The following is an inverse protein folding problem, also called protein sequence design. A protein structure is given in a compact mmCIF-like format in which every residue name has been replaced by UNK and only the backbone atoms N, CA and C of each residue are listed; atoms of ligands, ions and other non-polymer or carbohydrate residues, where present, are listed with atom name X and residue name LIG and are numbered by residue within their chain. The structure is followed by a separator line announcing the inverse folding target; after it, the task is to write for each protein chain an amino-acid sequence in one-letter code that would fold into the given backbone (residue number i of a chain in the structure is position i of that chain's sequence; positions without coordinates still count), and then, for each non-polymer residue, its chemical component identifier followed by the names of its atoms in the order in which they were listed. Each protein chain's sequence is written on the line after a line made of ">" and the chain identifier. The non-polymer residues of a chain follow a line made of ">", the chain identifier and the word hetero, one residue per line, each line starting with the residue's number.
data_IF_747879279105
#
_entry.id   IF_747879279105
#
_cell.length_a   1.000
_cell.length_b   1.000
_cell.length_c   1.000
_cell.angle_alpha   90.00
_cell.angle_beta   90.00
_cell.angle_gamma   90.00
#
_symmetry.space_group_name_H-M   'P 1'
#
loop_
_entity.id
_entity.type
_entity.pdbx_description
1 polymer ?
#
# COMPACT_ATOMS: atom_id res chain seq x y z
N UNK A 1 4.95 -3.16 7.33
CA UNK A 1 5.01 -2.13 6.39
C UNK A 1 3.56 -2.01 5.88
N UNK A 2 2.69 -1.01 5.80
CA UNK A 2 1.11 -0.97 5.20
C UNK A 2 1.26 -0.05 3.88
N UNK A 3 0.78 -0.79 2.80
CA UNK A 3 0.35 -0.21 1.18
C UNK A 3 -0.82 0.97 1.54
N UNK A 4 -0.99 2.05 1.37
CA UNK A 4 -2.37 2.64 1.88
C UNK A 4 -2.88 3.72 0.61
N UNK A 5 -3.94 4.05 0.14
CA UNK A 5 -4.32 4.82 -0.87
C UNK A 5 -5.93 4.51 -1.41
N UNK A 6 -6.89 5.47 -1.95
CA UNK A 6 -8.15 5.18 -2.21
C UNK A 6 -8.68 3.73 -2.68
N UNK A 7 -9.70 3.94 -2.80
CA UNK A 7 -10.32 2.46 -3.33
C UNK A 7 -10.17 3.03 -5.02
N UNK A 8 -9.52 1.52 -5.43
CA UNK A 8 -9.09 1.56 -7.00
C UNK A 8 -7.44 1.93 -7.21
N UNK A 9 -7.35 2.46 -6.16
CA UNK A 9 -5.71 2.50 -6.18
C UNK A 9 -4.56 1.63 -6.75
N UNK A 10 -5.46 0.19 -7.04
CA UNK A 10 -4.47 -0.54 -7.40
C UNK A 10 -3.69 -1.79 -5.77
N UNK A 11 -4.13 -1.34 -4.76
CA UNK A 11 -3.25 -2.47 -3.89
C UNK A 11 -4.38 -3.29 -3.99
N UNK A 12 -4.99 -4.05 -4.22
CA UNK A 12 -5.28 -5.45 -4.05
C UNK A 12 -4.64 -6.11 -5.73
N UNK A 13 -4.65 -5.47 -6.54
CA UNK A 13 -3.71 -5.37 -7.39
C UNK A 13 -1.86 -6.10 -7.18
N UNK A 14 -1.74 -4.60 -6.50
CA UNK A 14 -0.01 -5.02 -5.66
C UNK A 14 -0.09 -6.63 -4.81
N UNK A 15 -0.98 -6.25 -3.90
CA UNK A 15 -0.61 -7.34 -3.02
C UNK A 15 -1.04 -8.74 -4.28
N UNK A 16 -1.98 -8.93 -4.80
CA UNK A 16 -1.83 -10.08 -5.48
C UNK A 16 -0.52 -10.58 -6.42
N UNK A 17 -0.19 -9.30 -6.87
CA UNK A 17 1.49 -9.57 -7.61
C UNK A 17 2.01 -10.10 -6.64
N UNK A 18 1.86 -9.29 -5.63
CA UNK A 18 3.69 -10.00 -4.23
C UNK A 18 3.20 -10.70 -3.71
N UNK A 19 1.92 -11.61 -3.96
CA UNK A 19 1.51 -12.52 -3.34
C UNK A 19 2.15 -13.82 -4.61
N UNK A 20 2.61 -13.84 -5.59
CA UNK A 20 2.38 -14.60 -6.68
C UNK A 20 0.81 -15.11 -6.91
N UNK A 21 -0.30 -14.40 -6.79
CA UNK A 21 -1.63 -14.88 -7.33
C UNK A 21 -1.60 -14.63 -8.97
N UNK A 22 -1.15 -13.11 -8.92
CA UNK A 22 -1.66 -12.33 -10.33
C UNK A 22 0.28 -12.36 -10.93
N UNK A 23 0.26 -12.82 -11.99
CA UNK A 23 1.59 -12.14 -12.66
C UNK A 23 1.70 -11.06 -13.19
N UNK A 24 3.03 -10.26 -12.99
CA UNK A 24 2.90 -8.57 -13.72
C UNK A 24 3.15 -8.66 -14.80
N UNK A 25 2.54 -7.29 -15.72
CA UNK A 25 2.66 -7.50 -16.99
C UNK A 25 4.64 -6.71 -17.31
N UNK A 26 4.90 -6.38 -16.36
CA UNK A 26 6.37 -6.14 -16.21
C UNK A 26 6.74 -6.25 -15.38
N UNK A 27 8.25 -5.76 -15.05
CA UNK A 27 9.17 -6.09 -14.05
C UNK A 27 9.49 -7.09 -13.59
N UNK A 28 9.65 -7.52 -12.06
CA UNK A 28 10.59 -9.02 -11.44
C UNK A 28 10.16 -8.62 -9.81
N UNK A 29 9.61 -9.98 -9.38
CA UNK A 29 9.16 -10.06 -7.92
C UNK A 29 10.55 -11.29 -7.33
N UNK A 30 10.60 -11.05 -5.98
CA UNK A 30 11.64 -11.55 -5.61
C UNK A 30 11.48 -11.98 -3.55
N UNK A 31 11.42 -13.12 -3.43
CA UNK A 31 10.94 -13.20 -2.61
C UNK A 31 12.17 -13.66 -1.11
N UNK A 32 12.27 -13.24 -0.54
CA UNK A 32 13.78 -13.16 0.70
C UNK A 32 13.50 -15.01 0.36
N UNK A 33 14.69 -15.43 0.92
CA UNK A 33 15.38 -16.40 0.77
C UNK A 33 15.06 -17.48 -0.51
N UNK A 34 14.61 -16.78 -1.38
CA UNK A 34 14.31 -17.15 -2.79
C UNK A 34 15.55 -16.38 -3.83
N UNK A 35 16.09 -17.29 -4.58
CA UNK A 35 17.38 -16.47 -5.44
C UNK A 35 17.10 -16.26 -6.61
N UNK A 36 15.50 -17.01 -7.06
CA UNK A 36 15.14 -16.36 -8.05
C UNK A 36 13.71 -15.75 -8.42
N UNK A 37 13.43 -14.66 -9.31
CA UNK A 37 12.56 -14.30 -9.78
C UNK A 37 11.20 -14.92 -10.08
N UNK A 38 10.06 -14.83 -8.62
CA UNK A 38 8.91 -15.88 -8.72
C UNK A 38 8.10 -15.41 -10.35
N UNK A 39 8.05 -13.76 -10.96
CA UNK A 39 7.32 -14.01 -11.75
C UNK A 39 7.37 -14.46 -13.31
N UNK A 40 8.72 -15.39 -13.44
CA UNK A 40 9.41 -16.46 -14.17
C UNK A 40 8.90 -17.67 -13.92
N UNK A 41 8.35 -18.22 -12.51
CA UNK A 41 8.08 -19.29 -11.78
C UNK A 41 6.74 -19.80 -12.80
N UNK A 42 6.94 -21.47 -13.14
CA UNK A 42 5.19 -22.30 -13.46
C UNK A 42 4.25 -21.79 -11.89
N UNK A 43 3.13 -21.72 -12.64
CA UNK A 43 2.01 -22.06 -11.57
C UNK A 43 2.21 -22.66 -10.47
N UNK A 44 2.77 -23.81 -11.00
CA UNK A 44 3.21 -24.78 -9.97
C UNK A 44 3.99 -24.49 -8.92
N UNK A 45 5.23 -24.39 -9.30
CA UNK A 45 6.37 -23.75 -8.74
C UNK A 45 6.18 -22.61 -7.78
N UNK A 46 5.33 -21.60 -8.16
CA UNK A 46 4.70 -20.67 -7.24
C UNK A 46 3.65 -20.91 -6.32
N UNK A 47 3.04 -21.85 -5.94
CA UNK A 47 1.97 -22.63 -5.45
C UNK A 47 3.25 -22.89 -4.38
N UNK A 48 4.16 -24.33 -4.70
CA UNK A 48 4.90 -24.86 -3.76
C UNK A 48 5.83 -23.65 -2.77
N UNK A 49 6.76 -22.82 -3.46
CA UNK A 49 7.22 -21.59 -2.44
C UNK A 49 6.36 -20.78 -1.88
N UNK A 50 5.35 -20.59 -2.26
CA UNK A 50 4.34 -19.85 -1.40
C UNK A 50 3.83 -20.30 -0.26
N UNK A 51 3.70 -21.84 -0.10
CA UNK A 51 3.13 -22.38 1.27
C UNK A 51 4.22 -22.07 1.97
N UNK A 52 5.10 -21.97 2.25
CA UNK A 52 6.11 -21.88 3.05
C UNK A 52 7.00 -20.29 3.36
N UNK A 53 6.55 -19.62 1.71
CA UNK A 53 6.60 -18.26 2.26
C UNK A 53 6.07 -17.42 2.76
N UNK A 54 4.37 -17.43 2.04
CA UNK A 54 3.58 -16.25 2.56
C UNK A 54 2.24 -16.78 3.22
N UNK A 55 1.60 -16.19 3.94
CA UNK A 55 0.54 -16.68 4.41
C UNK A 55 -0.54 -15.77 3.88
N UNK A 56 -1.80 -15.96 3.37
CA UNK A 56 -2.41 -15.00 2.48
C UNK A 56 -3.88 -14.44 4.24
N UNK A 57 -4.27 -13.47 3.92
CA UNK A 57 -5.30 -12.95 4.60
C UNK A 57 -6.51 -11.80 3.84
N UNK A 58 -7.92 -12.42 3.41
CA UNK A 58 -8.52 -11.79 2.63
C UNK A 58 -9.55 -10.54 3.22
N UNK A 59 -9.80 -9.64 2.64
CA UNK A 59 -10.85 -8.61 3.06
C UNK A 59 -12.31 -9.81 3.65
N UNK A 60 -12.65 -10.52 2.75
CA UNK A 60 -13.78 -11.36 3.00
C UNK A 60 -12.98 -12.90 3.12
N UNK A 61 -13.08 -13.38 4.62
CA UNK A 61 -12.55 -14.33 5.20
C UNK A 61 -12.72 -15.77 4.28
N UNK A 62 -11.65 -16.31 4.12
CA UNK A 62 -12.15 -17.41 2.89
C UNK A 62 -11.82 -19.18 3.81
N UNK A 63 -12.50 -18.53 4.82
CA UNK A 63 -13.25 -20.27 5.34
C UNK A 63 -13.71 -21.17 4.61
N UNK A 64 -13.75 -22.23 4.76
CA UNK A 64 -14.38 -23.91 4.24
C UNK A 64 -15.80 -23.61 5.42
N UNK A 65 -16.99 -23.38 4.59
CA UNK A 65 -18.21 -23.22 5.29
C UNK A 65 -18.30 -24.81 6.17
N UNK A 66 -18.24 -26.25 5.68
CA UNK A 66 -18.25 -27.44 5.85
C UNK A 66 -17.56 -27.60 6.90
N UNK A 67 -16.14 -27.07 7.17
CA UNK A 67 -15.38 -27.65 7.83
C UNK A 67 -15.60 -26.72 9.09
N UNK A 68 -14.80 -27.27 10.46
CA UNK A 68 -14.27 -26.52 11.64
C UNK A 68 -13.58 -25.58 12.03
N UNK A 69 -13.63 -24.27 12.56
CA UNK A 69 -11.96 -23.49 13.11
C UNK A 69 -10.71 -24.42 13.14
N UNK A 70 -11.11 -25.69 13.43
CA UNK A 70 -9.14 -26.73 13.70
C UNK A 70 -9.25 -26.78 12.58
N UNK A 71 -10.15 -27.35 11.44
CA UNK A 71 -9.88 -27.99 10.02
C UNK A 71 -9.49 -26.82 9.42
N UNK A 72 -10.00 -25.84 9.21
CA UNK A 72 -9.35 -24.47 8.36
C UNK A 72 -8.08 -24.09 8.84
N UNK A 73 -8.10 -24.19 10.45
CA UNK A 73 -6.60 -23.66 10.45
C UNK A 73 -5.39 -24.77 10.12
N UNK A 74 -5.63 -26.31 10.55
CA UNK A 74 -5.12 -27.76 9.97
C UNK A 74 -4.96 -27.60 8.41
N UNK A 75 -5.38 -27.17 7.83
CA UNK A 75 -5.46 -27.56 6.12
C UNK A 75 -4.50 -27.09 5.37
N UNK A 76 -3.71 -26.22 5.75
CA UNK A 76 -2.62 -25.23 5.26
C UNK A 76 -1.92 -25.87 5.74
N UNK A 77 -1.49 -26.63 6.67
CA UNK A 77 -0.26 -27.81 7.14
C UNK A 77 -0.47 -29.10 6.11
N UNK A 78 -1.51 -29.59 6.08
CA UNK A 78 -1.76 -31.22 5.37
C UNK A 78 -1.08 -30.71 3.94
N UNK A 79 -1.71 -29.64 3.12
CA UNK A 79 -1.54 -29.69 2.07
C UNK A 79 -0.10 -29.02 1.87
N UNK A 80 0.78 -28.52 2.77
CA UNK A 80 2.14 -28.48 2.97
C UNK A 80 2.73 -29.62 3.19
N UNK A 81 2.07 -30.46 3.17
CA UNK A 81 2.76 -32.54 3.80
C UNK A 81 3.36 -32.11 4.93
N UNK A 82 2.93 -31.25 6.14
CA UNK A 82 3.61 -31.28 6.98
C UNK A 82 3.53 -32.10 8.11
N UNK A 83 4.25 -32.71 9.00
CA UNK A 83 3.70 -33.52 9.95
C UNK A 83 2.80 -33.33 11.07
N UNK A 84 1.54 -34.25 11.05
CA UNK A 84 0.65 -34.48 11.70
C UNK A 84 0.26 -33.80 13.17
N UNK A 85 1.63 -34.16 13.95
CA UNK A 85 1.95 -33.70 15.02
C UNK A 85 2.36 -32.34 15.40
N UNK A 86 2.98 -31.91 14.75
CA UNK A 86 3.85 -30.30 14.19
C UNK A 86 2.40 -29.42 14.03
N UNK A 87 1.53 -29.51 12.95
CA UNK A 87 -0.07 -29.55 12.70
C UNK A 87 -0.26 -29.24 13.88
N UNK A 88 -0.84 -29.94 14.46
CA UNK A 88 -1.43 -30.37 15.94
C UNK A 88 -0.59 -29.13 16.83
N UNK A 89 -0.19 -29.13 17.42
CA UNK A 89 1.05 -28.25 18.72
C UNK A 89 0.58 -26.99 17.98
N UNK A 90 1.01 -26.75 16.26
CA UNK A 90 0.62 -25.27 16.27
C UNK A 90 -0.39 -24.52 15.66
N UNK A 91 -1.58 -25.59 15.52
CA UNK A 91 -2.93 -25.01 15.35
C UNK A 91 -3.13 -24.60 16.41
N UNK A 92 -3.15 -25.31 18.08
CA UNK A 92 -3.51 -25.09 19.20
C UNK A 92 -2.85 -24.13 19.83
N UNK A 93 -1.95 -23.68 19.43
CA UNK A 93 -0.74 -22.84 19.96
C UNK A 93 -1.23 -21.52 19.53
N UNK A 94 -1.46 -21.33 17.46
CA UNK A 94 -2.08 -20.47 17.14
C UNK A 94 -3.16 -20.01 17.47
N UNK A 95 -4.55 -21.07 18.35
CA UNK A 95 -5.73 -20.67 18.03
C UNK A 95 -5.80 -20.22 19.49
N UNK A 96 -4.99 -20.80 20.80
CA UNK A 96 -5.08 -19.53 21.65
C UNK A 96 -4.17 -17.91 21.59
N UNK A 97 -3.10 -18.29 20.29
CA UNK A 97 -2.80 -16.66 20.45
C UNK A 97 -4.06 -16.02 20.13
N UNK A 98 -4.75 -16.03 19.41
CA UNK A 98 -6.06 -15.88 18.78
C UNK A 98 -7.27 -15.54 19.34
N UNK A 99 -6.99 -16.29 20.52
CA UNK A 99 -8.15 -16.40 21.77
C UNK A 99 -9.34 -17.24 21.02
N UNK A 100 -9.35 -17.77 20.64
CA UNK A 100 -10.45 -19.12 20.11
C UNK A 100 -10.30 -20.62 20.51
N UNK A 101 -9.08 -20.70 21.53
CA UNK A 101 -8.90 -22.10 22.25
C UNK A 101 -10.82 -22.61 22.03
N UNK A 102 -11.55 -22.37 22.96
CA UNK A 102 -12.97 -22.44 23.12
C UNK A 102 -13.75 -23.11 21.94
N UNK A 103 -13.24 -22.66 20.87
CA UNK A 103 -13.63 -22.45 19.58
C UNK A 103 -13.83 -23.44 18.59
N UNK A 104 -12.75 -24.31 18.76
CA UNK A 104 -12.06 -25.56 17.75
C UNK A 104 -13.40 -26.02 17.26
N UNK A 105 -14.29 -26.86 17.34
CA UNK A 105 -15.18 -27.12 16.72
C UNK A 105 -16.19 -26.29 16.16
N UNK A 106 -16.57 -25.41 16.44
CA UNK A 106 -17.53 -24.22 15.44
C UNK A 106 -17.33 -24.13 13.94
N UNK A 107 -18.41 -24.28 13.41
CA UNK A 107 -18.01 -23.98 12.30
C UNK A 107 -18.04 -22.27 11.84
N UNK A 108 -17.32 -21.90 10.31
CA UNK A 108 -17.39 -20.74 10.40
C UNK A 108 -18.97 -19.49 10.30
N UNK A 109 -19.97 -20.12 10.30
CA UNK A 109 -21.63 -19.65 10.41
C UNK A 109 -21.91 -19.44 11.81
N UNK A 110 -21.26 -20.04 12.82
CA UNK A 110 -21.14 -20.13 14.70
C UNK A 110 -20.33 -18.45 14.89
N UNK A 111 -19.51 -18.17 14.11
CA UNK A 111 -18.44 -16.89 14.16
C UNK A 111 -19.00 -15.50 14.33
N UNK A 112 -18.77 -14.35 14.90
CA UNK A 112 -18.51 -13.37 14.49
C UNK A 112 -17.61 -13.12 13.73
N UNK A 113 -17.70 -11.65 12.74
CA UNK A 113 -16.90 -11.22 11.58
C UNK A 113 -15.26 -11.14 11.82
N UNK A 114 -15.09 -10.73 13.58
CA UNK A 114 -14.16 -10.24 13.91
C UNK A 114 -13.36 -12.13 14.41
N UNK A 115 -14.17 -12.88 14.70
CA UNK A 115 -13.63 -14.34 15.20
C UNK A 115 -13.48 -15.24 14.14
N UNK A 116 -14.05 -15.25 12.84
CA UNK A 116 -13.48 -15.73 11.72
C UNK A 116 -12.52 -15.38 11.15
N UNK A 117 -11.96 -13.67 11.39
CA UNK A 117 -11.06 -13.26 10.55
C UNK A 117 -9.54 -13.72 11.67
N UNK A 118 -10.00 -13.46 13.02
CA UNK A 118 -8.76 -14.38 13.66
C UNK A 118 -8.42 -16.51 13.59
N UNK A 119 -9.63 -16.44 12.76
CA UNK A 119 -9.60 -18.29 12.71
C UNK A 119 -8.55 -17.74 11.13
N UNK A 120 -8.45 -16.88 10.30
CA UNK A 120 -8.27 -16.74 8.85
C UNK A 120 -6.70 -16.28 9.31
N UNK A 121 -6.38 -15.62 10.02
CA UNK A 121 -4.76 -15.25 10.69
C UNK A 121 -4.56 -16.38 10.91
N UNK A 122 -4.72 -17.13 11.93
CA UNK A 122 -4.42 -18.43 12.38
C UNK A 122 -3.93 -18.88 10.95
N UNK A 123 -5.11 -19.75 10.60
CA UNK A 123 -4.83 -20.31 9.34
C UNK A 123 -3.61 -20.02 8.68
N UNK A 124 -3.62 -18.68 7.94
CA UNK A 124 -2.40 -17.93 7.57
C UNK A 124 -0.95 -18.34 8.11
N UNK A 125 -1.09 -18.68 9.34
CA UNK A 125 -0.03 -18.82 10.10
C UNK A 125 0.43 -20.41 9.89
N UNK A 126 -0.12 -21.81 10.17
CA UNK A 126 0.26 -22.80 10.34
C UNK A 126 1.20 -23.23 9.70
N UNK A 127 1.58 -22.54 7.99
CA UNK A 127 3.07 -23.17 7.53
C UNK A 127 4.22 -22.66 8.04
N UNK A 128 4.16 -21.70 8.86
CA UNK A 128 5.50 -20.92 9.63
C UNK A 128 5.76 -19.91 8.28
N UNK A 129 5.10 -19.08 8.01
CA UNK A 129 5.45 -18.28 6.76
C UNK A 129 5.93 -17.19 7.00
N UNK A 130 7.57 -16.67 6.23
CA UNK A 130 8.01 -15.36 6.97
C UNK A 130 7.22 -14.18 6.52
N UNK A 131 6.25 -14.61 6.26
CA UNK A 131 5.33 -12.92 5.47
C UNK A 131 4.17 -13.30 5.30
N UNK A 132 3.09 -12.38 6.39
CA UNK A 132 1.73 -12.38 6.05
C UNK A 132 1.28 -11.40 4.87
N UNK A 133 0.42 -11.38 3.96
CA UNK A 133 0.13 -10.40 3.04
C UNK A 133 -1.85 -10.48 3.40
N UNK A 134 -2.13 -8.99 3.61
CA UNK A 134 -3.11 -8.97 4.28
C UNK A 134 -3.86 -7.79 3.19
N UNK A 135 -5.27 -8.43 2.70
CA UNK A 135 -5.53 -6.77 2.17
C UNK A 135 -7.05 -6.69 2.83
N UNK A 136 -7.14 -5.61 3.56
CA UNK A 136 -8.54 -4.98 3.93
C UNK A 136 -8.41 -5.53 5.33
N UNK A 137 -7.96 -5.65 6.02
CA UNK A 137 -7.71 -7.09 7.27
C UNK A 137 -9.02 -6.88 8.29
N UNK A 138 -9.17 -5.37 8.64
CA UNK A 138 -9.91 -4.69 9.48
C UNK A 138 -11.31 -3.99 8.93
N UNK A 139 -11.31 -4.33 7.48
CA UNK A 139 -12.45 -3.09 6.98
C UNK A 139 -13.87 -3.37 7.05
N UNK A 140 -14.38 -4.93 7.34
CA UNK A 140 -15.27 -4.89 7.43
C UNK A 140 -15.87 -5.28 9.37
N UNK A 141 -14.89 -4.36 10.28
CA UNK A 141 -15.27 -4.86 11.65
C UNK A 141 -15.64 -3.54 12.08
N UNK A 142 -15.94 -3.67 13.35
CA UNK A 142 -16.01 -2.41 14.16
C UNK A 142 -14.63 -2.25 15.03
N UNK A 143 -14.62 -1.22 15.33
CA UNK A 143 -13.81 -0.21 15.69
C UNK A 143 -13.00 -1.01 16.67
N UNK A 144 -13.68 -1.83 17.68
CA UNK A 144 -12.87 -2.33 18.79
C UNK A 144 -12.53 -3.59 18.87
N UNK A 145 -13.70 -4.69 17.69
CA UNK A 145 -12.94 -5.09 17.32
C UNK A 145 -11.76 -5.65 15.90
N UNK A 146 -11.57 -4.25 15.51
CA UNK A 146 -10.88 -3.95 14.42
C UNK A 146 -8.98 -3.97 15.45
N UNK A 147 -9.25 -3.00 16.53
CA UNK A 147 -8.18 -2.75 17.66
C UNK A 147 -7.66 -4.46 18.08
N UNK A 148 -8.51 -5.20 18.34
CA UNK A 148 -8.01 -6.83 18.67
C UNK A 148 -7.15 -7.65 17.91
N UNK A 149 -7.90 -7.16 16.50
CA UNK A 149 -6.70 -8.02 14.93
C UNK A 149 -5.50 -6.65 14.97
N UNK A 150 -5.21 -6.01 14.78
CA UNK A 150 -4.12 -4.95 15.15
C UNK A 150 -3.19 -5.33 16.30
N UNK A 151 -3.63 -5.74 17.24
CA UNK A 151 -3.11 -6.33 18.68
C UNK A 151 -2.34 -7.91 18.08
N UNK A 152 -3.44 -8.49 17.73
CA UNK A 152 -2.62 -9.75 17.02
C UNK A 152 -1.74 -10.06 15.99
N UNK A 153 -1.83 -8.89 15.13
CA UNK A 153 -0.85 -8.82 14.09
C UNK A 153 0.43 -8.41 14.64
N UNK A 154 0.14 -7.42 15.64
CA UNK A 154 1.69 -7.10 16.64
C UNK A 154 2.35 -7.90 17.28
N UNK A 155 1.47 -8.62 17.72
CA UNK A 155 2.15 -10.22 18.27
C UNK A 155 2.58 -11.19 17.15
N UNK A 156 1.71 -11.22 16.40
CA UNK A 156 2.26 -11.97 15.11
C UNK A 156 3.72 -11.39 15.07
N UNK A 157 3.92 -10.01 14.26
CA UNK A 157 5.13 -9.76 14.22
C UNK A 157 6.34 -9.50 14.94
N UNK A 158 6.27 -9.65 16.20
CA UNK A 158 6.94 -9.17 17.46
C UNK A 158 7.52 -10.68 18.05
N UNK A 159 6.40 -11.46 18.31
CA UNK A 159 6.79 -12.38 18.78
C UNK A 159 7.03 -13.71 18.17
N UNK A 160 6.80 -14.06 16.81
CA UNK A 160 6.74 -14.90 15.74
C UNK A 160 7.85 -14.27 15.29
N UNK A 161 7.96 -13.06 15.14
CA UNK A 161 8.95 -12.86 13.91
C UNK A 161 8.54 -12.64 12.43
N UNK A 162 7.29 -13.15 11.80
CA UNK A 162 6.72 -12.95 10.66
C UNK A 162 6.63 -11.10 10.45
N UNK A 163 7.20 -11.03 9.30
CA UNK A 163 6.78 -9.42 8.52
C UNK A 163 5.29 -10.04 7.88
N UNK A 164 4.63 -8.25 8.62
CA UNK A 164 3.88 -7.89 7.99
C UNK A 164 3.31 -6.97 6.15
N UNK A 165 2.59 -7.52 5.81
CA UNK A 165 2.48 -6.47 4.61
C UNK A 165 0.62 -6.34 4.47
N UNK A 166 0.32 -5.37 4.36
CA UNK A 166 -0.40 -4.98 4.82
C UNK A 166 -1.58 -3.67 3.80
N UNK A 167 -2.74 -4.10 2.56
CA UNK A 167 -2.80 -2.89 2.18
C UNK A 167 -4.14 -2.58 2.61
N UNK A 168 -4.69 -1.61 3.20
CA UNK A 168 -5.45 -0.76 3.64
C UNK A 168 -5.97 0.68 3.32
N UNK A 169 -7.09 1.08 3.61
CA UNK A 169 -7.16 2.54 3.54
C UNK A 169 -7.74 3.25 5.34
N UNK A 170 -7.25 2.39 6.27
CA UNK A 170 -7.09 2.55 7.42
C UNK A 170 -5.86 3.27 7.76
N UNK A 171 -6.18 4.52 8.77
CA UNK A 171 -5.25 5.47 9.43
C UNK A 171 -4.95 4.38 10.65
N UNK A 172 -5.45 3.97 11.08
CA UNK A 172 -4.99 2.92 12.56
C UNK A 172 -4.24 1.76 12.31
N UNK A 173 -4.46 1.26 11.02
CA UNK A 173 -3.42 -0.18 10.29
C UNK A 173 -2.80 0.68 10.26
N UNK A 174 -2.50 1.68 9.22
CA UNK A 174 -1.08 2.54 8.72
C UNK A 174 -0.31 3.39 9.89
N UNK A 175 -0.80 3.54 10.78
CA UNK A 175 0.01 4.17 12.34
C UNK A 175 0.59 3.04 13.19
N UNK A 176 0.81 1.54 12.75
CA UNK A 176 1.20 0.75 13.66
C UNK A 176 1.87 0.50 12.37
N UNK A 177 2.54 0.62 11.85
CA UNK A 177 3.28 0.23 10.73
C UNK A 177 4.42 0.80 10.68
N UNK A 178 5.62 -0.20 10.55
CA UNK A 178 7.39 0.79 10.15
C UNK A 178 7.37 1.55 9.19
N UNK A 179 6.90 1.03 8.20
CA UNK A 179 7.18 1.65 6.72
C UNK A 179 5.61 1.85 5.97
N UNK A 180 5.36 3.06 5.51
CA UNK A 180 3.94 2.81 5.09
C UNK A 180 4.26 3.52 3.21
N UNK A 181 3.27 2.73 2.50
CA UNK A 181 3.92 3.15 1.06
C UNK A 181 1.92 3.62 0.27
N UNK A 182 2.28 4.82 -0.45
CA UNK A 182 0.94 5.44 -0.80
C UNK A 182 1.25 5.33 -1.88
N UNK A 183 -0.08 4.37 -2.78
CA UNK A 183 -0.42 4.18 -3.95
C UNK A 183 -1.78 5.24 -4.46
N UNK A 184 -1.75 6.17 -5.71
CA UNK A 184 -2.68 6.37 -6.35
C UNK A 184 -2.48 5.73 -7.74
N UNK A 185 -4.12 5.63 -8.25
CA UNK A 185 -3.85 5.14 -9.94
C UNK A 185 -2.78 4.63 -10.24
N UNK A 186 -2.50 3.19 -9.71
CA UNK A 186 -1.21 2.71 -9.85
C UNK A 186 0.47 3.00 -9.84
N UNK A 187 0.30 4.46 -9.27
CA UNK A 187 1.59 5.19 -8.99
C UNK A 187 1.97 5.12 -7.64
N UNK A 188 3.21 4.87 -7.12
CA UNK A 188 3.67 5.17 -5.69
C UNK A 188 4.11 6.70 -5.79
N UNK A 189 3.02 7.16 -4.66
CA UNK A 189 3.82 8.19 -4.27
C UNK A 189 4.59 8.55 -3.83
N UNK A 190 4.29 8.49 -2.01
CA UNK A 190 5.31 8.43 -1.38
C UNK A 190 5.74 7.28 -0.68
N UNK A 191 6.55 6.69 0.44
CA UNK A 191 7.11 6.13 0.99
C UNK A 191 7.69 6.67 2.12
N UNK A 192 6.62 6.39 3.37
CA UNK A 192 7.72 6.58 4.76
C UNK A 192 7.98 5.66 5.82
N UNK A 193 8.98 5.95 6.31
CA UNK A 193 10.26 4.89 7.21
C UNK A 193 10.27 5.17 8.81
N UNK A 194 10.37 4.55 9.18
CA UNK A 194 10.40 4.52 11.08
C UNK A 194 10.71 6.08 11.76
N UNK A 195 11.44 6.68 10.91
CA UNK A 195 11.64 8.36 11.46
C UNK A 195 10.38 9.31 11.27
N UNK A 196 9.65 8.75 10.70
CA UNK A 196 8.76 9.83 10.34
C UNK A 196 7.39 9.43 11.42
N UNK A 197 7.13 9.81 12.64
CA UNK A 197 5.62 10.02 13.26
C UNK A 197 4.85 10.46 12.17
N UNK A 198 3.31 9.67 12.23
CA UNK A 198 2.10 10.34 11.85
C UNK A 198 1.84 12.13 11.68
N UNK A 199 2.09 12.52 12.98
CA UNK A 199 2.22 14.00 13.72
C UNK A 199 3.85 14.52 12.91
N UNK A 200 4.19 13.79 12.37
CA UNK A 200 5.19 14.86 11.44
C UNK A 200 5.30 14.50 9.77
N UNK A 201 3.73 13.95 9.50
CA UNK A 201 4.09 13.94 8.01
C UNK A 201 3.57 15.40 7.48
N UNK A 202 3.62 16.37 8.06
CA UNK A 202 4.05 17.82 7.25
C UNK A 202 5.21 17.87 7.13
N UNK A 203 6.10 17.52 7.02
CA UNK A 203 7.31 18.45 6.77
C UNK A 203 8.68 17.69 5.53
N UNK A 204 8.72 16.05 5.42
CA UNK A 204 9.08 15.61 4.57
C UNK A 204 8.97 14.06 4.03
N UNK A 205 8.56 14.10 2.67
CA UNK A 205 7.92 13.02 2.13
C UNK A 205 8.92 12.68 1.49
N UNK A 206 9.13 11.62 1.15
CA UNK A 206 10.07 10.65 0.15
C UNK A 206 9.05 10.94 -1.17
N UNK A 207 9.05 11.80 -2.28
CA UNK A 207 8.36 11.30 -3.48
C UNK A 207 9.34 10.30 -4.63
N UNK A 208 8.21 9.81 -5.22
CA UNK A 208 8.67 8.62 -6.26
C UNK A 208 8.47 9.46 -7.71
N UNK A 209 10.05 9.51 -7.89
CA UNK A 209 10.27 9.89 -9.17
C UNK A 209 10.17 8.71 -10.34
N UNK A 210 8.95 8.79 -11.44
CA UNK A 210 8.38 7.60 -12.44
C UNK A 210 9.20 7.65 -13.33
N UNK A 211 9.20 6.39 -14.34
CA UNK A 211 10.33 6.14 -15.43
C UNK A 211 10.52 7.24 -16.49
N UNK A 212 8.96 8.26 -16.80
CA UNK A 212 9.49 9.53 -17.67
C UNK A 212 9.62 10.92 -16.74
N UNK A 213 9.94 10.13 -15.77
CA UNK A 213 11.13 11.63 -14.70
C UNK A 213 9.85 12.64 -14.39
N UNK A 214 8.28 12.50 -13.85
CA UNK A 214 7.95 12.57 -12.88
C UNK A 214 7.37 12.63 -11.78
N UNK A 215 7.26 13.70 -10.95
CA UNK A 215 6.61 13.59 -9.85
C UNK A 215 4.96 13.82 -9.32
N UNK A 216 4.57 13.02 -8.59
CA UNK A 216 2.98 13.29 -8.21
C UNK A 216 3.04 13.80 -6.65
N UNK A 217 2.22 15.08 -6.31
CA UNK A 217 2.47 15.37 -5.29
C UNK A 217 1.23 15.36 -4.60
N UNK A 218 1.01 14.33 -3.21
CA UNK A 218 0.29 14.37 -2.53
C UNK A 218 -0.92 15.35 -2.80
N UNK A 219 -2.50 14.99 -2.40
CA UNK A 219 -3.68 15.73 -2.74
C UNK A 219 -3.53 16.64 -1.58
N UNK A 220 -3.13 15.98 -0.02
CA UNK A 220 -3.38 17.45 1.15
C UNK A 220 -1.63 17.97 1.00
N UNK A 221 -0.81 17.65 0.16
CA UNK A 221 0.27 19.28 -0.24
C UNK A 221 -0.16 20.09 -0.71
N UNK A 222 -1.20 19.69 -1.76
CA UNK A 222 -1.61 20.74 -2.90
C UNK A 222 -2.76 21.27 -2.09
N UNK A 223 -3.73 21.05 -1.54
CA UNK A 223 -4.63 21.48 -0.98
C UNK A 223 -4.05 22.53 0.28
N UNK A 224 -3.23 21.89 1.31
CA UNK A 224 -2.12 23.49 2.09
C UNK A 224 -1.93 24.45 1.12
N UNK A 225 -1.37 24.32 0.06
CA UNK A 225 -0.94 24.94 -0.93
C UNK A 225 -1.95 25.72 -1.98
N UNK A 226 -3.31 25.52 -1.42
CA UNK A 226 -4.82 26.27 -2.19
C UNK A 226 -4.89 25.21 -3.51
N UNK A 227 -4.80 24.12 -4.23
CA UNK A 227 -5.02 23.53 -5.38
C UNK A 227 -4.30 24.39 -6.34
N UNK A 228 -3.20 24.87 -6.27
CA UNK A 228 -2.67 26.01 -7.13
C UNK A 228 -2.74 24.95 -8.87
N UNK A 229 -2.92 25.97 -10.08
CA UNK A 229 -2.82 25.24 -11.03
C UNK A 229 -1.43 24.86 -11.53
N UNK A 230 -0.39 25.49 -11.25
CA UNK A 230 1.11 25.56 -11.34
C UNK A 230 2.02 26.00 -10.11
N UNK A 231 3.13 25.33 -10.27
CA UNK A 231 4.20 25.63 -8.92
C UNK A 231 5.45 25.91 -9.84
N UNK A 232 6.12 26.71 -9.34
CA UNK A 232 7.46 27.08 -9.48
C UNK A 232 8.57 26.14 -8.69
N UNK A 233 9.43 25.78 -9.76
CA UNK A 233 10.45 24.69 -9.04
C UNK A 233 11.57 25.86 -9.48
N UNK A 234 12.44 25.43 -7.99
CA UNK A 234 13.56 26.01 -8.34
C UNK A 234 14.89 25.06 -7.44
N UNK A 235 15.91 24.66 -7.92
CA UNK A 235 16.90 23.87 -7.31
C UNK A 235 17.91 24.75 -6.43
N UNK A 236 17.92 24.64 -5.24
CA UNK A 236 18.92 25.24 -4.29
C UNK A 236 19.98 24.49 -3.98
N UNK A 237 21.19 24.03 -4.14
CA UNK A 237 21.73 23.25 -3.79
C UNK A 237 21.46 21.74 -4.58
N UNK A 238 21.37 20.58 -3.92
CA UNK A 238 21.11 19.71 -4.31
C UNK A 238 19.37 19.78 -3.89
N UNK A 239 18.62 20.17 -3.42
CA UNK A 239 17.51 20.31 -2.87
C UNK A 239 15.92 21.54 -4.67
N UNK A 240 15.37 21.06 -4.82
CA UNK A 240 14.03 21.37 -5.59
C UNK A 240 13.04 21.92 -4.51
N UNK A 241 13.26 22.78 -4.45
CA UNK A 241 12.01 24.04 -3.68
C UNK A 241 10.77 23.93 -4.66
N UNK A 242 9.77 23.45 -4.27
CA UNK A 242 8.68 24.27 -4.79
C UNK A 242 7.83 25.40 -4.24
N UNK A 243 7.06 26.45 -5.18
CA UNK A 243 6.54 26.80 -4.04
C UNK A 243 5.36 27.71 -4.81
N UNK A 244 4.62 28.51 -4.74
CA UNK A 244 3.16 29.22 -5.48
C UNK A 244 3.82 30.18 -6.06
N UNK A 245 3.45 30.42 -8.02
CA UNK A 245 4.09 31.58 -7.98
C UNK A 245 3.74 32.60 -7.46
N UNK A 246 4.47 33.52 -7.45
CA UNK A 246 3.67 35.15 -7.01
C UNK A 246 3.44 35.86 -8.28
N UNK A 247 2.30 36.37 -8.16
CA UNK A 247 1.27 37.16 -8.76
C UNK A 247 2.34 37.56 -10.00
N UNK A 248 3.35 38.17 -9.75
CA UNK A 248 4.54 38.68 -10.80
C UNK A 248 4.53 37.72 -11.92
N UNK A 249 4.14 36.34 -12.27
CA UNK A 249 4.20 35.17 -13.16
C UNK A 249 3.03 35.27 -13.86
N UNK A 250 2.21 35.98 -13.30
CA UNK A 250 1.27 36.12 -14.73
C UNK A 250 1.21 37.08 -15.47
N UNK A 251 2.32 38.06 -15.37
CA UNK A 251 2.36 39.33 -15.87
C UNK A 251 3.11 38.91 -17.46
N UNK A 252 3.84 38.02 -17.13
CA UNK A 252 5.11 37.82 -18.37
C UNK A 252 4.55 36.58 -19.56
N UNK A 253 3.53 36.05 -18.86
CA UNK A 253 2.76 35.22 -19.42
C UNK A 253 1.83 36.00 -21.27
N UNK A 254 1.44 37.36 -20.95
CA UNK A 254 0.96 38.18 -21.03
C UNK A 254 1.89 39.21 -22.08
N UNK A 255 2.79 39.42 -22.31
CA UNK A 255 4.22 40.00 -23.25
C UNK A 255 3.96 39.60 -24.55
N UNK A 256 2.80 40.21 -25.51
CA UNK A 256 2.80 39.81 -27.55
C UNK A 256 4.05 40.18 -27.79
N UNK A 257 5.17 39.73 -28.19
CA UNK A 257 5.92 40.27 -29.50
C UNK A 257 5.36 40.72 -30.66
N UNK A 258 4.97 42.07 -31.09
CA UNK A 258 5.09 42.72 -32.47
C UNK A 258 5.86 42.14 -33.34
N UNK A 259 4.85 41.45 -34.38
CA UNK A 259 5.06 40.58 -35.88
C UNK A 259 6.06 41.41 -36.38
N UNK A 260 5.95 42.62 -36.59
CA UNK A 260 6.47 43.63 -37.12
C UNK A 260 8.33 43.96 -36.96
N UNK A 261 8.44 44.06 -35.78
CA UNK A 261 9.59 44.82 -35.07
C UNK A 261 10.51 43.93 -34.22
N UNK A 262 9.98 42.83 -33.48
CA UNK A 262 10.04 41.69 -32.63
C UNK A 262 9.78 42.59 -31.28
N UNK A 263 9.32 43.71 -30.71
CA UNK A 263 9.35 44.81 -29.71
C UNK A 263 8.44 43.89 -28.94
N UNK A 264 8.20 43.79 -27.21
CA UNK A 264 7.74 43.27 -26.43
C UNK A 264 6.14 44.78 -26.07
N UNK A 265 5.29 44.08 -26.00
CA UNK A 265 4.00 45.00 -25.99
C UNK A 265 3.04 43.83 -24.76
N UNK A 266 2.36 45.17 -24.32
CA UNK A 266 1.81 44.79 -23.03
C UNK A 266 0.14 44.27 -23.82
N UNK A 267 -0.59 43.53 -22.37
CA UNK A 267 -2.02 42.96 -22.92
C UNK A 267 -2.85 44.05 -23.33
N UNK A 268 -3.49 44.24 -24.33
CA UNK A 268 -4.22 45.40 -24.73
C UNK A 268 -4.02 46.67 -25.55
N UNK A 269 -2.46 46.63 -25.34
CA UNK A 269 -1.79 47.78 -26.74
C UNK A 269 -2.25 47.19 -28.20
N UNK A 270 -2.98 48.27 -28.95
CA UNK A 270 -3.51 47.76 -30.62
C UNK A 270 -2.39 48.21 -31.17
N UNK A 271 -1.64 49.00 -30.72
CA UNK A 271 -0.38 49.56 -31.60
C UNK A 271 0.92 49.72 -30.96
N UNK A 272 2.02 48.96 -31.66
CA UNK A 272 3.28 48.89 -31.52
C UNK A 272 3.95 50.37 -31.21
N UNK A 273 4.13 50.82 -29.81
CA UNK A 273 4.50 52.03 -29.79
C UNK A 273 6.19 51.70 -29.55
N UNK A 274 6.89 51.07 -30.66
CA UNK A 274 8.28 51.12 -31.24
C UNK A 274 8.55 51.62 -32.61
N UNK A 275 7.48 50.81 -33.50
CA UNK A 275 6.92 50.76 -35.13
C UNK A 275 5.70 51.40 -35.63
N UNK A 276 4.57 52.02 -34.69
CA UNK A 276 3.62 51.92 -35.33
C UNK A 276 2.24 51.01 -35.84
N UNK A 277 2.40 49.76 -35.72
CA UNK A 277 2.07 48.39 -36.20
C UNK A 277 0.89 48.11 -35.50
N UNK A 278 -0.17 47.67 -36.02
CA UNK A 278 -1.63 47.22 -35.37
C UNK A 278 -1.00 45.81 -34.95
N UNK A 279 -1.36 45.37 -33.46
CA UNK A 279 -1.03 44.39 -33.02
C UNK A 279 -2.15 43.87 -33.02
N UNK A 280 -2.10 42.22 -33.37
CA UNK A 280 -3.17 41.14 -33.82
C UNK A 280 -3.35 40.90 -32.01
#
# INVERSE_FOLDING_TARGET
>A
MALIGPSGAGKTTLVNIAAGLLPPTSGRVFWSGISRDISRLSREQIIRERRHFAGLVFQETKLIPHLNVYQNVTLGGHLAGMDPKEIDGRAKMLLELVGLSERLKYKPSMLSGGERQRVALAAALITNPKLIIADEVTASLDPLTGEKILDVLDIINKKLNVALFIATHSQQVASRAERIIEIKDGVILATHGKSIRLRNLEQTRQLAIDPQHRISLPGDMLEELGNPKSLKARLVGKEIVLSIPSEEFYELEQVKTCSVCGAKTNKGERVCKNCGSVIN
#
